data_IF_848375410923
#
_entry.id   IF_848375410923
#
_cell.length_a   1.000
_cell.length_b   1.000
_cell.length_c   1.000
_cell.angle_alpha   90.00
_cell.angle_beta   90.00
_cell.angle_gamma   90.00
#
_symmetry.space_group_name_H-M   'P 1'
#
loop_
_entity.id
_entity.type
_entity.pdbx_description
1 polymer ?
#
# COMPACT_ATOMS: atom_id res chain seq x y z
N UNK A 1 21.20 17.39 11.50
CA UNK A 1 21.48 18.42 10.11
C UNK A 1 20.02 19.65 10.16
N UNK A 2 20.36 20.65 10.41
CA UNK A 2 18.60 21.33 9.97
C UNK A 2 18.80 21.64 8.82
N UNK A 3 17.74 21.12 7.61
CA UNK A 3 17.40 21.44 6.50
C UNK A 3 17.15 22.89 6.52
N UNK A 4 17.67 23.89 5.69
CA UNK A 4 17.45 25.05 5.90
C UNK A 4 16.27 24.64 4.45
N UNK A 5 15.13 25.44 4.77
CA UNK A 5 13.35 25.39 4.10
C UNK A 5 14.26 26.56 2.74
N UNK A 6 13.41 26.52 2.20
CA UNK A 6 13.82 27.24 0.64
C UNK A 6 13.52 28.34 0.55
N UNK A 7 14.55 29.11 0.36
CA UNK A 7 13.99 30.92 0.56
C UNK A 7 15.53 31.65 0.21
N UNK A 8 15.04 33.11 0.33
CA UNK A 8 16.44 34.03 0.44
C UNK A 8 16.56 34.37 1.66
N UNK A 9 17.77 34.21 1.96
CA UNK A 9 18.92 34.53 3.18
C UNK A 9 20.03 35.73 2.82
N UNK A 10 20.08 36.16 3.89
CA UNK A 10 20.83 37.23 3.51
C UNK A 10 22.13 36.74 4.69
N UNK A 11 23.61 36.57 3.55
CA UNK A 11 25.10 36.55 3.92
C UNK A 11 25.54 37.62 5.01
N UNK A 12 26.28 37.33 5.30
CA UNK A 12 27.41 38.58 6.56
C UNK A 12 28.35 39.13 5.20
N UNK A 13 28.33 39.12 3.98
CA UNK A 13 28.51 39.79 3.25
C UNK A 13 27.48 41.05 2.74
N UNK A 14 26.40 40.43 3.45
CA UNK A 14 25.48 41.19 2.96
C UNK A 14 24.65 40.95 1.71
N UNK A 15 25.37 40.23 0.94
CA UNK A 15 24.05 39.67 -0.31
C UNK A 15 23.44 38.96 -0.33
N UNK A 16 22.39 38.81 -0.71
CA UNK A 16 20.73 37.76 -0.75
C UNK A 16 21.31 36.76 -1.91
N UNK A 17 21.24 35.39 -1.17
CA UNK A 17 20.97 34.38 -2.09
C UNK A 17 19.73 33.90 -1.91
N UNK A 18 19.77 32.75 -3.36
CA UNK A 18 18.71 31.77 -2.86
C UNK A 18 18.50 30.35 -2.34
N UNK A 19 18.70 29.86 -1.66
CA UNK A 19 18.72 27.94 -1.45
C UNK A 19 17.65 27.62 -1.63
N UNK A 20 17.66 26.48 -3.01
CA UNK A 20 16.61 25.76 -3.43
C UNK A 20 16.70 24.16 -2.52
N UNK A 21 17.41 23.94 -1.76
CA UNK A 21 17.59 22.69 -0.71
C UNK A 21 18.44 22.07 -1.40
N UNK A 22 19.32 21.89 -1.91
CA UNK A 22 20.22 21.45 -2.67
C UNK A 22 21.62 22.16 -2.86
N UNK A 23 21.90 23.41 -3.28
CA UNK A 23 22.76 24.58 -3.69
C UNK A 23 22.29 26.06 -3.41
N UNK A 24 23.41 26.62 -3.35
CA UNK A 24 23.36 28.32 -3.62
C UNK A 24 23.06 29.14 -4.87
N UNK A 25 22.02 29.82 -5.24
CA UNK A 25 21.90 30.77 -6.08
C UNK A 25 22.15 32.05 -6.09
N UNK A 26 22.84 33.06 -6.85
CA UNK A 26 22.92 34.28 -6.64
C UNK A 26 21.53 34.41 -7.27
N UNK A 27 20.97 35.96 -6.57
CA UNK A 27 20.06 36.77 -6.72
C UNK A 27 20.09 37.75 -8.03
N UNK A 28 19.11 37.65 -9.10
CA UNK A 28 19.26 38.65 -10.10
C UNK A 28 19.06 39.39 -10.09
N UNK A 29 19.02 40.31 -8.80
CA UNK A 29 18.48 41.77 -8.52
C UNK A 29 20.00 42.27 -7.89
N UNK A 30 21.39 42.44 -8.07
CA UNK A 30 22.32 43.24 -7.90
C UNK A 30 22.62 43.86 -9.42
N UNK A 31 22.79 45.26 -9.42
CA UNK A 31 23.94 46.15 -10.41
C UNK A 31 25.46 45.33 -10.22
N UNK A 32 26.49 45.21 -10.80
CA UNK A 32 27.51 44.44 -10.55
C UNK A 32 28.21 45.77 -9.93
N UNK A 33 29.27 45.21 -8.80
CA UNK A 33 30.01 46.01 -8.16
C UNK A 33 30.50 46.76 -8.93
N UNK A 34 30.76 48.17 -8.21
CA UNK A 34 31.40 49.13 -8.88
C UNK A 34 33.05 48.57 -8.85
N UNK A 35 33.75 47.37 -9.94
CA UNK A 35 35.62 47.72 -9.50
C UNK A 35 36.06 49.29 -9.58
N UNK A 36 36.30 49.71 -8.68
CA UNK A 36 37.22 50.71 -8.50
C UNK A 36 38.88 49.98 -8.99
N UNK A 37 39.05 50.59 -10.17
CA UNK A 37 40.65 50.27 -10.58
C UNK A 37 40.92 52.05 -10.54
N UNK A 38 41.65 52.26 -9.63
CA UNK A 38 43.12 53.22 -9.94
C UNK A 38 44.40 53.07 -10.89
N UNK A 39 44.53 53.78 -11.71
CA UNK A 39 44.79 53.70 -12.87
C UNK A 39 45.02 54.76 -13.59
N UNK A 40 46.36 54.89 -14.00
CA UNK A 40 47.51 56.92 -14.28
C UNK A 40 46.75 57.48 -15.37
N UNK A 41 46.60 59.24 -15.44
CA UNK A 41 45.91 59.91 -16.08
C UNK A 41 46.80 59.88 -17.49
N UNK A 42 46.97 59.33 -18.79
CA UNK A 42 47.90 59.54 -20.05
C UNK A 42 46.96 60.27 -20.69
N UNK A 43 47.49 61.95 -21.19
CA UNK A 43 47.24 63.00 -21.77
C UNK A 43 46.63 62.50 -23.39
N UNK A 44 45.42 62.84 -23.36
CA UNK A 44 45.61 62.99 -25.03
C UNK A 44 45.59 64.09 -25.71
N UNK A 45 46.24 64.20 -26.79
CA UNK A 45 46.33 65.48 -27.34
C UNK A 45 44.94 65.71 -28.16
N UNK A 46 44.74 66.83 -28.09
CA UNK A 46 43.90 67.30 -29.17
C UNK A 46 43.64 66.98 -30.59
N UNK A 47 42.42 66.43 -31.07
CA UNK A 47 42.33 67.15 -32.64
C UNK A 47 40.56 67.26 -32.51
N UNK A 48 40.96 68.90 -33.28
CA UNK A 48 39.54 69.49 -33.62
C UNK A 48 38.70 69.18 -34.77
N UNK A 49 37.33 69.33 -34.66
CA UNK A 49 36.23 70.07 -35.03
C UNK A 49 35.96 69.33 -36.15
N UNK A 50 34.90 68.58 -36.73
CA UNK A 50 33.77 68.89 -37.37
C UNK A 50 33.02 67.29 -38.44
N UNK A 51 32.12 67.01 -37.67
CA UNK A 51 30.46 66.82 -38.39
C UNK A 51 29.89 66.21 -37.68
N UNK A 52 28.91 67.12 -37.19
CA UNK A 52 27.30 66.80 -36.69
C UNK A 52 26.56 66.57 -37.32
N UNK A 53 25.98 65.27 -37.15
CA UNK A 53 24.76 65.08 -38.34
C UNK A 53 24.26 63.47 -37.79
N UNK A 54 25.41 62.41 -37.80
CA UNK A 54 25.03 60.64 -37.91
C UNK A 54 24.94 60.81 -36.23
N UNK A 55 24.87 61.74 -35.27
CA UNK A 55 24.23 60.82 -33.89
C UNK A 55 22.69 60.66 -33.76
N UNK A 56 22.23 61.90 -34.27
CA UNK A 56 20.49 61.61 -34.41
C UNK A 56 19.64 60.50 -34.96
N UNK A 57 20.44 59.85 -36.05
CA UNK A 57 20.18 58.86 -36.86
C UNK A 57 20.09 57.73 -36.14
N UNK A 58 21.27 57.50 -35.07
CA UNK A 58 21.36 56.43 -34.60
C UNK A 58 20.81 56.11 -33.21
N UNK A 59 20.48 57.40 -32.64
CA UNK A 59 19.74 57.02 -31.59
C UNK A 59 18.03 57.07 -32.01
N UNK A 60 17.41 57.52 -32.98
CA UNK A 60 16.39 57.15 -33.47
C UNK A 60 15.80 55.54 -33.51
N UNK A 61 17.28 54.60 -33.69
CA UNK A 61 17.27 53.40 -34.57
C UNK A 61 17.28 52.61 -33.15
N UNK A 62 18.00 52.94 -32.51
CA UNK A 62 17.84 52.13 -31.02
C UNK A 62 16.62 52.40 -29.91
N UNK A 63 16.11 53.51 -30.19
CA UNK A 63 14.67 53.63 -29.51
C UNK A 63 12.98 53.13 -30.39
N UNK A 64 13.18 52.78 -31.62
CA UNK A 64 12.04 51.85 -32.62
C UNK A 64 12.59 50.60 -32.23
N UNK A 65 14.02 50.15 -32.02
CA UNK A 65 13.72 48.74 -31.36
C UNK A 65 13.80 48.03 -30.58
N UNK A 66 13.21 48.95 -29.74
CA UNK A 66 13.03 48.25 -27.81
C UNK A 66 12.05 48.16 -27.39
N UNK A 67 10.69 47.96 -28.41
CA UNK A 67 9.26 47.96 -28.40
C UNK A 67 8.79 46.37 -28.22
N UNK A 68 9.90 46.06 -29.24
CA UNK A 68 9.06 44.47 -29.94
C UNK A 68 10.19 43.11 -29.00
N UNK A 69 10.85 43.36 -27.95
CA UNK A 69 11.12 42.27 -27.34
C UNK A 69 10.56 42.09 -25.84
N UNK A 70 9.99 43.00 -25.31
CA UNK A 70 9.35 42.86 -24.04
C UNK A 70 7.78 41.75 -24.07
N UNK A 71 7.19 41.75 -25.30
CA UNK A 71 6.03 41.37 -25.91
C UNK A 71 6.01 39.86 -25.93
N UNK A 72 7.55 39.35 -26.42
CA UNK A 72 8.13 37.99 -26.74
C UNK A 72 8.42 37.14 -25.48
N UNK A 73 8.86 37.77 -24.69
CA UNK A 73 9.46 36.84 -23.08
C UNK A 73 8.38 36.89 -22.62
N UNK A 74 7.17 37.35 -21.94
CA UNK A 74 6.24 37.40 -21.16
C UNK A 74 4.83 36.15 -21.91
N UNK A 75 4.82 35.94 -23.06
CA UNK A 75 4.47 35.16 -23.74
C UNK A 75 4.64 33.89 -23.72
N UNK A 76 6.33 33.40 -23.86
CA UNK A 76 6.95 32.32 -23.29
C UNK A 76 7.19 31.52 -21.86
N UNK A 77 6.84 32.69 -20.86
CA UNK A 77 6.78 32.39 -19.28
C UNK A 77 4.79 31.96 -19.10
N UNK A 78 4.59 32.32 -19.77
CA UNK A 78 3.10 31.77 -19.66
C UNK A 78 2.61 30.68 -20.19
N UNK A 79 3.17 30.39 -20.95
CA UNK A 79 2.88 28.90 -22.05
C UNK A 79 3.97 27.53 -20.88
N UNK A 80 5.30 27.99 -20.21
CA UNK A 80 6.07 27.28 -19.58
C UNK A 80 4.94 27.33 -18.00
N UNK A 81 4.54 27.85 -17.57
CA UNK A 81 3.58 27.84 -16.11
C UNK A 81 2.54 26.58 -16.50
N UNK A 82 1.85 27.23 -17.53
CA UNK A 82 0.39 26.18 -17.88
C UNK A 82 0.77 25.01 -18.61
N UNK A 83 2.06 24.27 -18.95
CA UNK A 83 2.70 23.51 -19.24
C UNK A 83 3.06 23.01 -17.83
N UNK A 84 3.69 23.36 -17.16
CA UNK A 84 3.54 22.65 -15.79
C UNK A 84 2.94 22.01 -14.54
N UNK A 85 1.45 23.22 -14.30
CA UNK A 85 0.23 22.66 -13.83
C UNK A 85 -0.33 21.71 -14.53
N UNK A 86 -0.32 21.63 -16.10
CA UNK A 86 -0.63 20.26 -16.83
C UNK A 86 0.03 19.33 -16.59
N UNK A 87 1.42 19.19 -16.33
CA UNK A 87 2.32 18.07 -15.99
C UNK A 87 1.87 17.73 -14.52
N UNK A 88 1.59 18.64 -13.36
CA UNK A 88 1.03 18.49 -12.38
C UNK A 88 0.33 17.82 -12.29
N UNK A 89 -1.20 18.09 -12.41
CA UNK A 89 -2.13 17.60 -12.76
C UNK A 89 -2.48 16.10 -13.89
N UNK A 90 -1.71 16.12 -14.55
CA UNK A 90 -1.37 14.77 -14.80
C UNK A 90 -0.61 13.72 -14.05
N UNK A 91 0.18 13.98 -13.29
CA UNK A 91 1.09 13.59 -12.27
C UNK A 91 -0.12 12.61 -10.61
N UNK A 92 -0.92 14.06 -10.60
CA UNK A 92 -1.81 13.57 -9.02
C UNK A 92 -2.86 12.73 -10.05
N UNK A 93 -3.48 12.69 -11.27
CA UNK A 93 -4.44 11.85 -11.74
C UNK A 93 -3.61 10.55 -11.77
N UNK A 94 -2.56 10.34 -12.14
CA UNK A 94 -2.37 9.23 -12.54
C UNK A 94 -1.69 8.44 -11.38
N UNK A 95 -1.50 9.20 -10.03
CA UNK A 95 -0.76 8.66 -8.55
C UNK A 95 -2.33 8.04 -8.01
N UNK A 96 -3.71 8.76 -7.92
CA UNK A 96 -5.01 8.52 -7.75
C UNK A 96 -5.30 7.22 -9.16
N UNK A 97 -5.29 7.07 -9.84
CA UNK A 97 -5.27 6.01 -10.57
C UNK A 97 -4.60 4.51 -10.25
N UNK A 98 -3.71 5.08 -9.99
CA UNK A 98 -2.74 4.01 -9.30
C UNK A 98 -3.02 3.26 -7.75
N UNK A 99 -3.43 4.50 -6.87
CA UNK A 99 -3.92 4.33 -5.73
C UNK A 99 -5.42 3.61 -5.73
N UNK A 100 -6.26 3.85 -6.45
CA UNK A 100 -7.52 3.36 -6.88
C UNK A 100 -7.01 1.55 -7.58
N UNK A 101 -5.89 1.33 -8.55
CA UNK A 101 -6.07 0.04 -8.68
C UNK A 101 -5.72 -0.52 -7.56
N UNK A 102 -4.33 -0.57 -7.09
CA UNK A 102 -4.09 -0.93 -5.80
C UNK A 102 -4.99 -1.20 -4.58
N UNK A 103 -6.00 -0.01 -4.53
CA UNK A 103 -7.28 -0.39 -3.38
C UNK A 103 -7.89 -1.63 -3.71
N UNK A 104 -8.41 -1.40 -5.25
CA UNK A 104 -9.24 -2.61 -5.65
C UNK A 104 -8.60 -3.91 -5.75
N UNK A 105 -7.12 -4.18 -5.85
CA UNK A 105 -6.77 -5.18 -6.21
C UNK A 105 -6.45 -5.73 -4.49
N UNK A 106 -5.86 -4.95 -3.03
CA UNK A 106 -6.40 -5.12 -2.23
C UNK A 106 -7.44 -6.10 -2.08
N UNK A 107 -8.74 -5.03 -2.15
CA UNK A 107 -10.10 -5.47 -1.70
C UNK A 107 -10.66 -6.70 -2.56
N UNK A 108 -10.10 -7.42 -3.80
CA UNK A 108 -10.59 -8.30 -4.32
C UNK A 108 -9.49 -9.55 -3.52
N UNK A 109 -8.40 -8.98 -3.16
CA UNK A 109 -7.07 -10.27 -2.78
C UNK A 109 -8.38 -10.56 -1.40
N UNK A 110 -8.91 -9.26 -0.50
CA UNK A 110 -9.62 -9.27 0.56
C UNK A 110 -10.85 -10.66 0.37
N UNK A 111 -11.59 -9.89 -0.77
CA UNK A 111 -12.76 -10.97 -0.85
C UNK A 111 -12.57 -12.29 -1.58
N UNK A 112 -11.49 -12.20 -2.16
CA UNK A 112 -10.88 -13.97 -2.79
C UNK A 112 -10.58 -15.12 -0.94
N UNK A 113 -10.11 -14.26 -0.44
CA UNK A 113 -9.24 -14.70 0.91
C UNK A 113 -10.77 -15.22 1.70
N UNK A 114 -11.58 -14.68 1.96
CA UNK A 114 -12.97 -14.67 2.49
C UNK A 114 -13.42 -15.77 2.06
N UNK A 115 -13.69 -15.98 0.37
CA UNK A 115 -14.27 -16.82 -0.11
C UNK A 115 -13.39 -18.72 0.21
N UNK A 116 -11.91 -18.44 0.38
CA UNK A 116 -11.12 -19.80 0.19
C UNK A 116 -11.58 -19.99 2.18
N UNK A 117 -11.64 -18.87 2.90
CA UNK A 117 -11.72 -19.28 4.35
C UNK A 117 -13.45 -19.93 4.69
N UNK A 118 -14.68 -19.33 3.67
CA UNK A 118 -15.83 -20.02 3.93
C UNK A 118 -15.82 -21.47 2.72
N UNK A 119 -15.24 -21.89 2.20
CA UNK A 119 -15.01 -22.98 1.74
C UNK A 119 -14.36 -23.98 2.69
N UNK A 120 -12.94 -23.50 3.66
CA UNK A 120 -12.69 -24.34 4.00
C UNK A 120 -13.47 -24.67 5.50
N UNK A 121 -14.41 -23.95 6.12
CA UNK A 121 -15.07 -24.22 7.17
C UNK A 121 -16.33 -25.05 6.65
N UNK A 122 -17.14 -25.31 5.23
CA UNK A 122 -17.77 -25.79 4.79
C UNK A 122 -17.47 -27.01 4.73
N UNK A 123 -15.83 -27.56 4.16
CA UNK A 123 -15.30 -28.59 3.68
C UNK A 123 -14.74 -29.10 5.61
N UNK A 124 -14.70 -28.61 6.55
CA UNK A 124 -14.28 -29.08 7.89
C UNK A 124 -15.99 -29.36 8.71
N UNK A 125 -17.07 -28.70 7.98
CA UNK A 125 -17.99 -29.32 8.69
C UNK A 125 -18.82 -30.39 7.88
N UNK A 126 -18.70 -30.78 6.60
CA UNK A 126 -18.97 -31.74 5.90
C UNK A 126 -18.01 -33.14 6.42
N UNK A 127 -16.47 -32.82 6.78
CA UNK A 127 -15.68 -34.04 7.09
C UNK A 127 -16.17 -34.27 8.91
N UNK A 128 -16.59 -33.43 9.37
CA UNK A 128 -17.31 -33.74 11.15
C UNK A 128 -18.54 -35.03 10.86
N UNK A 129 -19.36 -35.14 9.61
CA UNK A 129 -20.24 -35.55 9.53
C UNK A 129 -19.37 -37.24 8.89
N UNK A 130 -18.65 -37.11 8.10
CA UNK A 130 -18.10 -38.52 7.77
C UNK A 130 -17.24 -38.79 8.87
N UNK A 131 -16.64 -38.00 9.43
CA UNK A 131 -16.04 -38.62 10.91
C UNK A 131 -16.76 -39.60 11.64
N UNK A 132 -17.98 -38.93 12.06
CA UNK A 132 -19.27 -39.44 12.76
C UNK A 132 -20.21 -40.81 11.96
N UNK A 133 -20.29 -40.87 10.57
CA UNK A 133 -20.79 -41.85 10.09
C UNK A 133 -19.57 -42.95 9.86
N UNK A 134 -18.24 -42.80 10.37
CA UNK A 134 -16.81 -43.74 9.91
C UNK A 134 -17.17 -44.67 11.53
N UNK A 135 -16.72 -43.76 12.57
CA UNK A 135 -17.12 -44.01 13.87
C UNK A 135 -18.43 -44.42 14.06
N UNK A 136 -19.64 -44.31 13.46
CA UNK A 136 -20.86 -45.15 13.62
C UNK A 136 -20.90 -46.52 12.83
N UNK A 137 -19.84 -46.83 11.95
CA UNK A 137 -19.48 -47.66 11.05
C UNK A 137 -18.67 -48.67 11.94
N UNK A 138 -17.58 -47.86 12.64
CA UNK A 138 -16.59 -48.93 13.42
C UNK A 138 -17.64 -49.49 14.83
N UNK A 139 -18.70 -48.74 15.43
CA UNK A 139 -18.98 -48.87 16.42
C UNK A 139 -20.60 -49.84 16.07
N UNK A 140 -20.96 -49.97 15.12
CA UNK A 140 -22.05 -50.89 14.22
C UNK A 140 -20.91 -52.38 14.62
N UNK A 141 -19.85 -52.32 14.04
CA UNK A 141 -18.55 -53.47 14.10
C UNK A 141 -18.42 -54.05 15.21
N UNK A 142 -18.39 -53.13 16.12
CA UNK A 142 -18.15 -53.58 17.53
C UNK A 142 -19.07 -53.89 18.39
N UNK A 143 -20.17 -53.48 17.81
CA UNK A 143 -21.31 -54.39 18.38
C UNK A 143 -21.64 -55.75 17.93
N UNK A 144 -21.61 -55.65 16.36
CA UNK A 144 -22.02 -57.04 15.68
C UNK A 144 -20.66 -58.03 16.47
N UNK A 145 -19.62 -57.64 16.45
CA UNK A 145 -18.19 -58.71 17.28
C UNK A 145 -18.77 -58.79 18.82
N UNK A 146 -19.36 -58.20 19.78
CA UNK A 146 -19.92 -58.55 20.92
C UNK A 146 -18.92 -57.38 21.84
N UNK A 147 -18.40 -56.74 21.12
CA UNK A 147 -17.24 -56.12 21.97
C UNK A 147 -18.04 -54.70 22.86
N UNK A 148 -18.99 -54.10 22.29
CA UNK A 148 -20.23 -53.57 23.11
C UNK A 148 -21.58 -53.77 22.68
N UNK A 149 -22.82 -53.08 23.07
CA UNK A 149 -23.81 -53.23 23.21
C UNK A 149 -24.47 -52.69 22.38
N UNK A 150 -24.85 -53.36 21.32
CA UNK A 150 -26.08 -52.81 20.01
C UNK A 150 -27.00 -52.83 19.99
N UNK A 151 -28.02 -52.07 19.38
CA UNK A 151 -27.63 -51.47 17.55
C UNK A 151 -27.17 -50.50 18.10
N UNK A 152 -26.04 -49.29 17.59
CA UNK A 152 -26.08 -47.83 17.46
C UNK A 152 -26.76 -47.40 16.47
N UNK A 153 -27.69 -46.49 17.59
CA UNK A 153 -29.01 -45.57 17.22
C UNK A 153 -28.28 -44.12 16.20
N UNK A 154 -27.18 -43.15 17.27
CA UNK A 154 -26.40 -42.59 16.82
C UNK A 154 -24.99 -41.98 17.25
N UNK A 155 -24.58 -41.24 16.26
CA UNK A 155 -22.86 -41.12 16.56
C UNK A 155 -23.26 -39.07 16.71
N UNK A 156 -22.87 -38.73 17.62
CA UNK A 156 -22.26 -37.44 17.77
C UNK A 156 -21.00 -36.61 18.15
N UNK A 157 -20.22 -36.14 17.39
CA UNK A 157 -18.99 -35.56 17.67
C UNK A 157 -19.35 -34.44 18.48
N UNK A 158 -17.96 -33.71 18.82
CA UNK A 158 -17.57 -32.39 19.84
C UNK A 158 -16.30 -32.42 20.18
N UNK A 159 -15.67 -31.15 19.70
CA UNK A 159 -14.44 -30.72 19.71
C UNK A 159 -13.72 -31.25 21.43
N UNK A 160 -12.93 -31.55 21.14
CA UNK A 160 -12.31 -31.86 22.71
C UNK A 160 -11.66 -30.45 23.06
N UNK A 161 -11.73 -29.75 23.87
CA UNK A 161 -10.68 -28.67 24.42
C UNK A 161 -11.38 -27.28 24.38
N UNK A 162 -12.34 -27.13 24.28
CA UNK A 162 -13.41 -25.86 23.73
C UNK A 162 -12.53 -25.31 22.49
N UNK A 163 -12.11 -25.94 21.73
CA UNK A 163 -12.13 -25.38 20.37
C UNK A 163 -13.02 -25.25 19.33
N UNK A 164 -13.26 -24.13 19.06
CA UNK A 164 -14.24 -23.92 17.66
C UNK A 164 -13.46 -24.94 16.49
N UNK A 165 -14.73 -25.50 15.87
CA UNK A 165 -14.27 -26.29 14.39
C UNK A 165 -14.34 -24.88 13.34
N UNK A 166 -14.82 -23.77 13.76
CA UNK A 166 -14.47 -22.85 12.50
C UNK A 166 -13.04 -21.89 12.73
N UNK A 167 -12.35 -22.43 13.69
CA UNK A 167 -10.84 -21.98 13.83
C UNK A 167 -10.08 -22.79 12.44
N UNK A 168 -10.16 -22.18 11.33
CA UNK A 168 -9.05 -22.37 10.51
C UNK A 168 -7.86 -22.32 10.56
N UNK A 169 -7.12 -22.10 11.69
CA UNK A 169 -5.90 -21.39 12.04
C UNK A 169 -5.63 -23.12 12.23
N UNK A 170 -6.15 -23.76 12.96
CA UNK A 170 -6.04 -25.15 13.76
C UNK A 170 -5.54 -26.16 12.58
N UNK A 171 -4.52 -26.69 12.87
CA UNK A 171 -3.82 -27.82 11.93
C UNK A 171 -4.83 -29.41 12.29
N UNK A 172 -5.10 -29.69 13.36
CA UNK A 172 -5.60 -30.54 13.46
C UNK A 172 -6.53 -30.53 14.77
N UNK A 173 -7.55 -31.31 15.17
CA UNK A 173 -8.40 -31.22 15.97
C UNK A 173 -8.80 -32.52 16.57
N UNK A 174 -9.31 -32.68 18.29
CA UNK A 174 -9.67 -33.93 18.55
C UNK A 174 -11.08 -33.89 18.87
N UNK A 175 -11.56 -34.89 18.65
CA UNK A 175 -12.90 -35.17 18.95
C UNK A 175 -13.67 -36.52 19.78
N UNK A 176 -14.42 -36.04 20.47
CA UNK A 176 -14.94 -36.90 21.61
C UNK A 176 -16.38 -37.11 21.23
N UNK A 177 -16.77 -38.48 20.64
CA UNK A 177 -17.60 -38.93 20.02
C UNK A 177 -18.78 -39.72 20.57
N UNK A 178 -19.65 -39.63 20.82
CA UNK A 178 -20.73 -40.35 21.58
C UNK A 178 -21.81 -41.11 20.47
N UNK A 179 -21.74 -42.49 20.52
CA UNK A 179 -22.28 -43.35 20.23
C UNK A 179 -23.00 -44.00 21.21
N UNK A 180 -24.74 -43.21 20.57
CA UNK A 180 -25.74 -43.71 21.26
C UNK A 180 -26.21 -45.26 20.78
N UNK A 181 -26.66 -45.82 22.10
CA UNK A 181 -27.21 -47.16 21.93
C UNK A 181 -28.60 -47.61 22.29
N UNK A 182 -28.83 -46.49 22.85
CA UNK A 182 -30.20 -46.68 23.30
C UNK A 182 -30.87 -44.87 23.88
N UNK A 183 -31.71 -44.72 24.22
CA UNK A 183 -32.58 -43.74 24.65
C UNK A 183 -33.20 -43.77 25.66
N UNK A 184 -33.76 -43.52 26.81
CA UNK A 184 -33.99 -43.35 28.07
C UNK A 184 -35.47 -42.74 28.28
N UNK A 185 -36.05 -43.09 28.96
CA UNK A 185 -37.90 -42.43 29.16
C UNK A 185 -37.63 -40.81 29.81
N UNK A 186 -36.24 -40.43 30.16
CA UNK A 186 -35.69 -39.43 30.73
C UNK A 186 -35.83 -38.22 29.54
N UNK A 187 -35.11 -38.77 28.27
CA UNK A 187 -34.54 -37.91 27.06
C UNK A 187 -32.95 -37.80 27.32
N UNK A 188 -32.04 -38.45 28.10
CA UNK A 188 -30.90 -39.25 28.24
C UNK A 188 -30.69 -40.13 27.36
N UNK A 189 -29.27 -40.04 26.77
CA UNK A 189 -29.00 -41.27 26.24
C UNK A 189 -27.59 -42.34 26.70
N UNK A 190 -27.75 -43.58 26.78
CA UNK A 190 -26.95 -44.33 27.07
C UNK A 190 -25.60 -44.52 25.67
N UNK A 191 -24.82 -44.87 25.66
CA UNK A 191 -23.66 -45.33 24.72
C UNK A 191 -22.40 -45.39 25.01
N UNK A 192 -21.85 -45.22 23.97
CA UNK A 192 -20.50 -45.42 24.34
C UNK A 192 -19.14 -44.60 23.68
N UNK A 193 -18.13 -44.05 23.90
CA UNK A 193 -17.43 -42.82 23.75
C UNK A 193 -16.37 -43.56 22.73
N UNK A 194 -15.69 -42.46 21.93
CA UNK A 194 -14.87 -43.01 20.60
C UNK A 194 -14.05 -41.72 20.79
N UNK A 195 -12.86 -41.76 20.33
CA UNK A 195 -12.01 -40.34 20.03
C UNK A 195 -12.24 -40.31 18.68
N UNK A 196 -11.98 -39.32 18.04
CA UNK A 196 -11.34 -38.81 16.25
C UNK A 196 -9.96 -38.22 16.78
N UNK A 197 -9.52 -38.25 15.65
CA UNK A 197 -7.83 -37.31 15.72
C UNK A 197 -8.78 -37.25 13.94
N UNK A 198 -8.79 -35.38 13.58
CA UNK A 198 -8.43 -35.18 12.23
C UNK A 198 -7.24 -34.01 12.03
N UNK A 199 -6.18 -34.39 10.50
CA UNK A 199 -5.66 -33.77 10.40
C UNK A 199 -6.21 -32.94 8.92
N UNK A 200 -6.09 -31.60 8.95
CA UNK A 200 -7.10 -30.40 7.87
C UNK A 200 -5.85 -30.59 6.69
N UNK A 201 -4.64 -30.45 7.23
CA UNK A 201 -3.32 -30.38 6.48
C UNK A 201 -3.26 -31.55 5.15
N UNK A 202 -3.50 -32.81 5.56
CA UNK A 202 -3.19 -34.06 4.82
C UNK A 202 -4.77 -34.85 4.66
N UNK A 203 -6.34 -34.08 4.69
CA UNK A 203 -7.27 -35.09 4.83
C UNK A 203 -7.35 -35.91 5.05
N UNK A 204 -6.50 -36.35 6.49
CA UNK A 204 -6.44 -37.49 7.30
C UNK A 204 -7.73 -37.94 8.37
N UNK A 205 -8.68 -38.71 9.14
CA UNK A 205 -9.03 -38.86 10.10
C UNK A 205 -8.86 -40.35 10.26
N UNK A 206 -8.11 -40.63 11.82
CA UNK A 206 -8.16 -41.62 12.56
C UNK A 206 -8.94 -41.59 13.78
N UNK A 207 -9.42 -42.78 14.26
CA UNK A 207 -10.39 -42.88 14.87
C UNK A 207 -10.78 -44.07 15.85
N UNK A 208 -11.16 -44.31 17.13
CA UNK A 208 -10.80 -45.52 18.14
C UNK A 208 -12.19 -45.59 19.31
N UNK A 209 -11.63 -46.50 19.91
CA UNK A 209 -13.22 -46.68 21.36
C UNK A 209 -11.99 -46.35 22.27
N UNK A 210 -12.54 -45.92 23.22
CA UNK A 210 -12.89 -44.77 24.51
C UNK A 210 -12.57 -43.58 24.15
N UNK A 211 -12.64 -42.27 24.95
CA UNK A 211 -12.18 -41.15 25.37
C UNK A 211 -10.87 -40.91 25.28
N UNK A 212 -10.21 -39.91 24.51
CA UNK A 212 -9.03 -39.52 23.90
C UNK A 212 -8.93 -37.86 24.43
#
# INVERSE_FOLDING_TARGET
>A
MTDLPNGFYTGPDGHERFWDGSEWHDSPNHPPAAQRKSGPIKKFKALKTRTRVSIIVLAAVIVLSGIGGAIVAIASHNQEIAAAELAETQKIAAEELAQKQEDERVAAKAKAGEADLERRRDNRAAAVSDIEASVKEMADGHAADGIIEGPILSVRCTTTGGISIDDISIRSMLFECFASNAENEDGTSTGFYYNARADWDNESWTYGLGRG
#
